data_IF_619165703942
#
_entry.id   IF_619165703942
#
_cell.length_a   1.000
_cell.length_b   1.000
_cell.length_c   1.000
_cell.angle_alpha   90.00
_cell.angle_beta   90.00
_cell.angle_gamma   90.00
#
_symmetry.space_group_name_H-M   'P 1'
#
loop_
_entity.id
_entity.type
_entity.pdbx_description
1 polymer ?
#
# COMPACT_ATOMS: atom_id res chain seq x y z
N UNK A 1 18.03 -10.21 -23.05
CA UNK A 1 18.87 -9.37 -22.70
C UNK A 1 18.57 -8.40 -22.18
N UNK A 2 17.65 -7.51 -23.10
CA UNK A 2 17.00 -6.28 -23.05
C UNK A 2 16.50 -5.78 -22.01
N UNK A 3 15.08 -6.97 -21.60
CA UNK A 3 14.13 -7.00 -20.82
C UNK A 3 14.87 -7.10 -18.93
N UNK A 4 15.67 -8.18 -19.32
CA UNK A 4 16.30 -8.52 -18.02
C UNK A 4 17.32 -7.18 -17.39
N UNK A 5 17.54 -6.47 -18.38
CA UNK A 5 18.63 -5.13 -18.15
C UNK A 5 17.75 -4.38 -17.63
N UNK A 6 16.73 -4.02 -18.32
CA UNK A 6 15.44 -2.87 -17.58
C UNK A 6 14.84 -3.41 -16.14
N UNK A 7 14.76 -4.67 -15.73
CA UNK A 7 14.04 -5.08 -14.56
C UNK A 7 15.48 -4.48 -13.81
N UNK A 8 16.69 -5.07 -13.42
CA UNK A 8 17.71 -4.27 -13.00
C UNK A 8 17.63 -3.07 -12.44
N UNK A 9 17.72 -2.08 -13.74
CA UNK A 9 17.75 -0.89 -13.45
C UNK A 9 16.43 -0.22 -12.79
N UNK A 10 14.93 -0.59 -13.08
CA UNK A 10 14.07 -0.81 -12.21
C UNK A 10 13.71 -0.74 -10.94
N UNK A 11 14.36 -1.77 -10.56
CA UNK A 11 14.65 -2.68 -9.17
C UNK A 11 15.69 -1.05 -8.27
N UNK A 12 16.61 -0.77 -8.90
CA UNK A 12 17.81 0.18 -8.26
C UNK A 12 17.24 1.07 -8.44
N UNK A 13 16.57 2.24 -9.14
CA UNK A 13 15.73 3.18 -9.27
C UNK A 13 14.48 2.94 -8.27
N UNK A 14 14.09 2.12 -8.47
CA UNK A 14 13.04 2.05 -6.50
C UNK A 14 13.47 1.81 -5.61
N UNK A 15 14.58 1.56 -5.41
CA UNK A 15 15.69 1.38 -4.10
C UNK A 15 15.61 2.47 -3.87
N UNK A 16 16.66 3.67 -4.61
CA UNK A 16 16.69 5.12 -4.68
C UNK A 16 15.73 6.12 -4.19
N UNK A 17 14.64 5.35 -4.92
CA UNK A 17 13.40 6.79 -4.62
C UNK A 17 13.03 6.28 -3.20
N UNK A 18 13.18 5.36 -2.89
CA UNK A 18 12.44 4.59 -1.90
C UNK A 18 13.43 5.08 -0.52
N UNK A 19 14.34 5.09 -0.61
CA UNK A 19 15.61 5.81 0.12
C UNK A 19 15.34 7.04 0.31
N UNK A 20 15.22 7.88 -1.17
CA UNK A 20 14.77 9.68 -0.63
C UNK A 20 13.71 9.84 -0.21
N UNK A 21 12.57 9.27 -0.36
CA UNK A 21 11.49 9.01 0.73
C UNK A 21 11.92 9.23 2.67
N UNK A 22 12.11 8.10 2.61
CA UNK A 22 12.72 7.80 3.71
C UNK A 22 13.70 8.87 4.35
N UNK A 23 14.98 9.19 3.33
CA UNK A 23 15.74 10.56 3.90
C UNK A 23 14.93 11.59 4.12
N UNK A 24 14.29 12.17 3.41
CA UNK A 24 12.76 13.43 3.38
C UNK A 24 12.32 13.09 4.71
N UNK A 25 11.43 12.25 4.98
CA UNK A 25 10.98 12.19 6.13
C UNK A 25 11.17 12.17 7.25
N UNK A 26 12.58 11.12 7.27
CA UNK A 26 13.78 11.55 8.74
C UNK A 26 13.98 12.79 8.56
N UNK A 27 14.43 13.69 7.76
CA UNK A 27 15.25 14.90 7.87
C UNK A 27 14.01 15.77 8.18
N UNK A 28 12.86 15.73 7.89
CA UNK A 28 11.28 16.59 8.33
C UNK A 28 11.24 16.22 9.88
N UNK A 29 11.48 14.95 10.51
CA UNK A 29 11.33 14.35 11.94
C UNK A 29 12.68 15.36 12.60
N UNK A 30 13.72 15.13 11.88
CA UNK A 30 14.92 15.81 12.55
C UNK A 30 14.54 17.57 12.90
N UNK A 31 13.86 18.10 11.81
CA UNK A 31 13.67 19.61 12.04
C UNK A 31 12.32 19.79 12.83
N UNK A 32 11.46 18.82 13.20
CA UNK A 32 10.53 19.06 14.73
C UNK A 32 9.12 18.87 13.38
N UNK A 33 9.18 18.90 12.69
CA UNK A 33 7.83 19.04 11.71
C UNK A 33 7.55 17.48 11.57
N UNK A 34 6.05 17.39 12.64
CA UNK A 34 5.59 16.77 12.37
C UNK A 34 4.05 16.58 11.64
N UNK A 35 4.28 16.33 10.19
CA UNK A 35 3.26 16.17 9.15
C UNK A 35 3.77 15.45 7.96
N UNK A 36 3.66 14.07 8.78
CA UNK A 36 3.35 12.69 7.79
C UNK A 36 2.37 12.60 7.25
N UNK A 37 1.46 12.53 7.17
CA UNK A 37 0.03 12.58 5.79
C UNK A 37 -0.08 13.65 4.93
N UNK A 38 0.49 14.95 5.11
CA UNK A 38 0.75 15.85 4.46
C UNK A 38 2.10 15.77 3.53
N UNK A 39 2.74 14.87 4.01
CA UNK A 39 4.21 14.58 3.36
C UNK A 39 3.64 13.40 2.44
N UNK A 40 2.38 12.75 2.77
CA UNK A 40 2.28 11.61 1.64
C UNK A 40 0.69 11.70 1.05
N UNK A 41 0.14 13.20 1.17
CA UNK A 41 -1.24 13.78 0.12
C UNK A 41 -0.96 14.02 -1.06
N UNK A 42 0.69 14.71 -0.85
CA UNK A 42 0.99 14.98 -2.38
C UNK A 42 1.53 13.99 -3.19
N UNK A 43 1.39 12.86 -3.14
CA UNK A 43 1.81 12.06 -3.91
C UNK A 43 0.45 11.60 -4.98
N UNK A 44 -0.39 11.79 -3.89
CA UNK A 44 -2.19 11.34 -4.12
C UNK A 44 -3.06 12.30 -5.14
N UNK A 45 -2.17 13.22 -4.70
CA UNK A 45 -2.82 14.53 -4.81
C UNK A 45 -1.98 14.72 -6.73
N UNK A 46 -0.78 14.46 -6.51
CA UNK A 46 0.08 14.51 -7.67
C UNK A 46 -0.41 13.51 -9.04
N UNK A 47 -0.79 11.76 -8.27
CA UNK A 47 -1.40 10.70 -9.05
C UNK A 47 -3.05 11.16 -9.94
N UNK A 48 -3.68 11.65 -8.68
CA UNK A 48 -4.88 12.41 -9.09
C UNK A 48 -5.21 13.20 -10.30
N UNK A 49 -3.76 14.03 -10.39
CA UNK A 49 -3.71 15.15 -11.09
C UNK A 49 -3.19 14.73 -12.43
N UNK A 50 -2.27 14.04 -12.25
CA UNK A 50 -1.55 13.45 -14.08
C UNK A 50 -2.74 11.82 -14.21
N UNK A 51 -2.64 11.00 -13.54
CA UNK A 51 -3.18 10.07 -14.13
C UNK A 51 -4.91 10.46 -14.46
N UNK A 52 -5.23 10.54 -13.16
CA UNK A 52 -6.64 10.70 -13.25
C UNK A 52 -7.41 12.21 -14.99
N UNK A 53 -6.43 13.45 -14.63
CA UNK A 53 -6.71 14.21 -16.06
C UNK A 53 -6.53 13.02 -17.11
N UNK A 54 -5.77 12.66 -17.10
CA UNK A 54 -5.48 11.37 -18.53
C UNK A 54 -6.65 10.58 -18.83
N UNK A 55 -6.95 10.11 -17.65
CA UNK A 55 -8.03 8.84 -18.05
C UNK A 55 -9.52 9.84 -18.24
N UNK A 56 -9.85 11.12 -17.94
CA UNK A 56 -10.66 11.74 -17.73
C UNK A 56 -10.86 12.32 -19.40
N UNK A 57 -9.65 12.38 -20.04
CA UNK A 57 -9.15 12.88 -21.63
C UNK A 57 -9.54 11.94 -22.35
N UNK A 58 -9.17 10.27 -21.70
CA UNK A 58 -9.45 9.26 -23.13
C UNK A 58 -10.61 8.84 -22.36
N UNK A 59 -11.03 9.80 -22.11
CA UNK A 59 -13.12 8.80 -21.89
C UNK A 59 -13.35 7.56 -21.36
N UNK A 60 -12.15 6.53 -21.11
CA UNK A 60 -12.17 5.42 -20.93
C UNK A 60 -13.27 4.96 -19.51
N UNK A 61 -13.93 4.25 -19.81
CA UNK A 61 -14.99 3.14 -18.32
C UNK A 61 -14.05 2.86 -17.59
N UNK A 62 -13.97 2.75 -16.19
CA UNK A 62 -13.39 1.62 -15.71
C UNK A 62 -13.95 0.14 -15.60
N UNK A 63 -12.74 -0.58 -15.30
CA UNK A 63 -12.98 -1.88 -16.02
C UNK A 63 -13.83 -3.22 -14.70
N UNK A 64 -13.24 -2.42 -13.61
CA UNK A 64 -13.32 -3.03 -11.88
C UNK A 64 -14.25 -2.30 -11.64
N UNK A 65 -14.64 -2.76 -10.49
CA UNK A 65 -15.38 -2.15 -9.22
C UNK A 65 -14.82 -0.67 -8.35
N UNK A 66 -15.45 -0.23 -8.48
CA UNK A 66 -14.60 1.05 -7.56
C UNK A 66 -14.29 0.56 -6.19
N UNK A 67 -14.65 -0.22 -5.22
CA UNK A 67 -14.99 -0.74 -4.13
C UNK A 67 -13.42 -0.93 -4.03
N UNK A 68 -12.82 -2.10 -4.50
CA UNK A 68 -11.60 -2.83 -5.20
C UNK A 68 -10.46 -1.51 -4.65
N UNK A 69 -10.59 -0.38 -5.79
CA UNK A 69 -9.62 0.82 -5.70
C UNK A 69 -9.86 1.36 -4.65
N UNK A 70 -11.36 2.01 -4.01
CA UNK A 70 -11.06 2.26 -2.59
C UNK A 70 -10.40 1.51 -1.35
N UNK A 71 -10.94 0.52 -1.04
CA UNK A 71 -9.96 -0.56 -0.18
C UNK A 71 -8.81 -0.56 -0.48
N UNK A 72 -8.11 -1.06 -1.80
CA UNK A 72 -6.81 -0.55 -2.04
C UNK A 72 -5.90 0.80 -1.76
N UNK A 73 -6.84 1.65 -1.65
CA UNK A 73 -6.44 3.09 -1.45
C UNK A 73 -6.32 3.44 -0.19
N UNK A 74 -7.06 2.82 0.49
CA UNK A 74 -7.32 2.96 2.12
C UNK A 74 -5.97 2.43 2.74
N UNK A 75 -5.98 1.06 2.26
CA UNK A 75 -4.45 0.01 2.88
C UNK A 75 -3.06 0.63 2.51
N UNK A 76 -3.01 1.15 0.96
CA UNK A 76 -2.12 2.05 0.75
C UNK A 76 -1.72 3.77 1.66
N UNK A 77 -3.03 4.23 1.88
CA UNK A 77 -2.60 5.34 2.80
C UNK A 77 -2.20 5.33 3.93
N UNK A 78 -2.97 4.08 4.62
CA UNK A 78 -2.33 4.00 6.08
C UNK A 78 -1.31 3.01 6.16
N UNK A 79 -0.33 2.40 4.93
CA UNK A 79 0.81 2.06 5.31
C UNK A 79 1.81 3.31 5.21
N UNK A 80 1.87 3.84 4.31
CA UNK A 80 2.73 5.35 4.51
C UNK A 80 1.65 5.82 5.60
N UNK A 81 1.10 6.10 5.91
CA UNK A 81 0.82 7.25 7.17
C UNK A 81 2.17 6.84 8.14
N UNK A 82 1.71 5.16 8.51
CA UNK A 82 2.63 4.99 9.81
C UNK A 82 3.81 4.76 9.30
N UNK A 83 4.03 4.19 8.32
CA UNK A 83 6.01 4.28 7.87
C UNK A 83 6.16 5.55 8.17
N UNK A 84 5.74 6.88 7.58
CA UNK A 84 6.42 8.56 7.82
C UNK A 84 5.89 8.51 8.66
N UNK A 85 5.24 8.47 9.97
CA UNK A 85 5.03 8.43 11.25
C UNK A 85 6.31 7.74 12.40
N UNK A 86 6.79 7.02 11.86
CA UNK A 86 7.62 6.11 12.53
C UNK A 86 9.07 7.22 12.47
N UNK A 87 9.29 7.21 11.55
CA UNK A 87 10.56 8.54 11.86
C UNK A 87 10.17 9.60 12.62
N UNK A 88 9.06 9.84 13.39
CA UNK A 88 9.46 10.91 14.38
C UNK A 88 9.94 10.49 15.76
N UNK A 89 9.47 8.69 15.98
CA UNK A 89 9.73 7.89 16.78
C UNK A 89 11.21 6.83 16.81
N UNK A 90 11.68 6.52 16.14
CA UNK A 90 12.80 5.99 15.78
C UNK A 90 13.88 6.38 14.74
N UNK A 91 14.91 5.67 14.34
CA UNK A 91 15.76 6.00 13.50
C UNK A 91 15.69 5.83 12.13
N UNK A 92 16.43 6.06 11.05
CA UNK A 92 16.09 5.55 9.43
C UNK A 92 17.10 4.37 9.63
N UNK A 93 17.78 3.97 10.51
CA UNK A 93 18.57 2.56 10.36
C UNK A 93 17.88 1.81 11.09
N UNK A 94 16.71 1.74 11.88
CA UNK A 94 15.78 0.64 12.58
C UNK A 94 14.76 0.52 11.46
N UNK A 95 14.32 2.38 11.27
CA UNK A 95 12.92 1.65 10.32
C UNK A 95 12.97 0.84 9.08
N UNK A 96 14.42 0.74 8.46
CA UNK A 96 14.67 0.22 7.21
C UNK A 96 14.87 -0.95 7.73
N UNK A 97 15.46 -1.38 8.53
CA UNK A 97 15.81 -2.74 8.78
C UNK A 97 14.12 -3.67 9.60
N UNK A 98 13.66 -2.83 10.04
CA UNK A 98 12.10 -2.99 10.61
C UNK A 98 11.48 -3.74 9.15
N UNK A 99 11.74 -2.79 8.49
CA UNK A 99 11.36 -2.40 7.49
C UNK A 99 10.99 -3.91 6.25
N UNK A 100 12.26 -4.82 6.90
CA UNK A 100 12.20 -6.30 5.91
C UNK A 100 11.44 -6.72 6.66
N UNK A 101 10.85 -6.91 7.51
CA UNK A 101 9.73 -7.84 8.09
C UNK A 101 8.68 -7.55 6.80
N UNK A 102 8.63 -6.66 6.02
CA UNK A 102 7.50 -7.14 4.60
C UNK A 102 7.83 -8.11 3.92
N UNK A 103 9.04 -8.77 4.04
CA UNK A 103 9.29 -10.00 2.90
C UNK A 103 8.62 -11.43 3.53
N UNK A 104 8.94 -11.90 4.99
CA UNK A 104 8.01 -12.97 5.54
C UNK A 104 6.52 -13.09 5.63
N UNK A 105 5.90 -11.57 5.58
CA UNK A 105 4.97 -11.54 5.38
C UNK A 105 3.80 -11.28 4.29
N UNK A 106 4.94 -10.89 2.63
CA UNK A 106 4.16 -11.34 1.28
C UNK A 106 4.26 -12.56 1.26
N UNK A 107 5.68 -13.29 1.62
CA UNK A 107 5.88 -14.86 1.47
C UNK A 107 4.46 -15.64 2.02
N UNK A 108 4.39 -15.13 3.06
CA UNK A 108 3.51 -15.80 3.57
C UNK A 108 1.92 -15.33 2.88
N UNK A 109 1.74 -14.41 2.65
CA UNK A 109 -0.05 -14.09 2.10
C UNK A 109 0.23 -14.49 0.64
N UNK A 110 1.40 -14.10 -0.25
CA UNK A 110 1.37 -15.11 -1.63
C UNK A 110 1.41 -16.73 -1.14
N UNK A 111 1.84 -17.03 -0.32
CA UNK A 111 1.58 -18.51 -0.08
C UNK A 111 -0.23 -18.53 -0.05
N UNK A 112 -0.87 -18.26 0.96
CA UNK A 112 -2.03 -18.47 1.10
C UNK A 112 -3.28 -17.68 -0.15
N UNK A 113 -2.84 -16.44 -0.22
CA UNK A 113 -4.05 -15.72 -1.54
C UNK A 113 -3.16 -16.63 -2.82
N UNK A 114 -1.86 -16.36 -2.94
CA UNK A 114 -1.54 -16.73 -4.54
C UNK A 114 -1.07 -18.43 -4.80
N UNK A 115 -1.05 -19.65 -3.62
CA UNK A 115 -0.96 -20.64 -3.95
C UNK A 115 0.40 -21.13 -3.99
N UNK A 116 1.28 -19.91 -3.55
CA UNK A 116 2.73 -20.12 -4.62
C UNK A 116 3.13 -21.35 -3.78
N UNK A 117 3.82 -22.77 -4.26
CA UNK A 117 4.37 -23.55 -3.81
C UNK A 117 5.96 -22.80 -3.60
N UNK A 118 6.19 -23.05 -2.21
CA UNK A 118 7.32 -22.76 -1.39
C UNK A 118 8.18 -24.09 -0.91
N UNK A 119 9.39 -24.29 -1.21
CA UNK A 119 10.35 -25.47 -1.02
C UNK A 119 10.54 -25.57 0.46
N UNK A 120 10.87 -26.36 1.20
CA UNK A 120 11.29 -26.42 2.20
C UNK A 120 13.09 -25.81 2.34
N UNK A 121 13.42 -24.95 1.43
CA UNK A 121 14.52 -23.97 1.77
C UNK A 121 14.33 -22.92 1.30
N UNK A 122 13.07 -22.02 1.38
CA UNK A 122 12.20 -21.13 1.55
C UNK A 122 12.23 -20.82 2.67
N UNK A 123 11.28 -21.70 3.46
CA UNK A 123 10.54 -21.54 4.41
C UNK A 123 12.61 -20.66 6.07
N UNK A 124 13.45 -21.67 5.28
CA UNK A 124 14.74 -21.84 6.25
C UNK A 124 15.26 -20.27 6.43
N UNK A 125 15.56 -19.99 5.09
CA UNK A 125 15.59 -18.36 4.48
C UNK A 125 15.02 -17.53 5.24
N UNK A 126 13.54 -17.89 4.93
CA UNK A 126 12.18 -16.84 5.70
C UNK A 126 13.31 -16.89 7.42
N UNK A 127 12.96 -18.02 8.23
CA UNK A 127 13.61 -18.28 9.16
C UNK A 127 14.36 -17.19 9.70
N UNK A 128 15.70 -17.55 8.90
CA UNK A 128 16.65 -16.38 9.41
C UNK A 128 16.77 -15.17 9.10
N UNK A 129 16.42 -14.87 8.32
CA UNK A 129 15.45 -13.00 8.05
C UNK A 129 14.76 -12.78 9.34
N UNK A 130 13.72 -13.42 9.81
CA UNK A 130 12.95 -13.20 11.00
C UNK A 130 13.79 -12.81 12.42
N UNK A 131 14.95 -13.79 12.33
CA UNK A 131 15.60 -14.43 13.26
C UNK A 131 16.69 -12.89 13.62
N UNK A 132 17.11 -12.06 12.41
CA UNK A 132 17.38 -10.89 12.27
C UNK A 132 17.07 -9.62 12.46
N UNK A 133 15.33 -10.04 12.57
CA UNK A 133 14.20 -8.71 12.85
C UNK A 133 14.36 -8.77 14.44
N UNK A 134 14.62 -9.64 14.74
CA UNK A 134 14.26 -9.90 16.77
C UNK A 134 15.25 -9.59 17.23
N UNK A 135 16.05 -9.19 16.40
CA UNK A 135 17.54 -9.18 17.29
C UNK A 135 17.49 -7.27 17.25
N UNK A 136 17.18 -6.67 16.21
CA UNK A 136 16.85 -5.77 16.22
C UNK A 136 15.65 -5.31 16.94
N UNK A 137 14.68 -5.44 16.91
CA UNK A 137 13.94 -4.92 17.97
C UNK A 137 14.02 -5.14 19.91
N UNK A 138 14.57 -6.40 20.01
CA UNK A 138 15.33 -6.72 21.09
C UNK A 138 16.58 -5.59 21.71
N UNK A 139 17.49 -5.54 21.05
CA UNK A 139 18.13 -3.99 21.01
C UNK A 139 17.43 -2.72 21.40
N UNK A 140 16.81 -2.16 20.83
CA UNK A 140 16.32 -0.98 21.00
C UNK A 140 14.96 -1.13 22.41
N UNK A 141 14.53 -2.17 23.03
CA UNK A 141 13.96 -2.64 24.35
C UNK A 141 15.14 -2.67 25.26
N UNK A 142 16.06 -3.14 24.97
CA UNK A 142 17.52 -2.76 26.25
C UNK A 142 17.87 -1.64 26.40
N UNK A 143 18.13 -1.10 25.28
CA UNK A 143 19.05 0.21 25.53
C UNK A 143 18.24 1.52 26.02
N UNK A 144 17.99 1.73 26.40
CA UNK A 144 17.03 2.42 26.87
C UNK A 144 17.01 4.11 27.17
N UNK A 145 18.57 4.09 26.49
CA UNK A 145 19.12 6.06 26.58
C UNK A 145 20.47 6.42 26.02
N UNK A 146 20.09 5.40 24.37
CA UNK A 146 21.37 5.59 23.15
C UNK A 146 20.13 6.31 21.71
N UNK A 147 19.16 5.50 21.75
CA UNK A 147 18.52 5.62 20.41
C UNK A 147 17.69 6.65 20.11
N UNK A 148 18.18 7.91 20.27
CA UNK A 148 17.84 9.09 19.23
C UNK A 148 16.34 9.46 18.82
N UNK A 149 15.43 8.72 19.28
CA UNK A 149 14.05 9.36 19.28
C UNK A 149 13.43 9.34 21.07
N UNK A 150 11.97 9.89 21.02
CA UNK A 150 11.46 10.25 22.07
C UNK A 150 10.79 8.65 22.56
N UNK A 151 10.66 7.92 21.73
CA UNK A 151 10.22 6.64 22.14
C UNK A 151 10.42 5.65 20.64
N UNK A 152 11.73 4.50 21.31
CA UNK A 152 11.95 3.94 19.42
C UNK A 152 10.86 2.73 19.78
N UNK A 153 10.66 2.06 20.52
CA UNK A 153 9.74 1.15 20.89
C UNK A 153 8.14 1.50 20.15
N UNK A 154 7.57 2.63 20.27
CA UNK A 154 6.68 2.98 19.55
C UNK A 154 6.84 2.47 18.16
N UNK A 155 7.99 3.66 17.49
CA UNK A 155 8.66 3.80 16.38
C UNK A 155 8.48 2.06 15.34
N UNK A 156 8.93 1.31 16.28
CA UNK A 156 9.40 0.11 15.62
C UNK A 156 8.28 -0.69 15.81
N UNK A 157 6.98 -0.51 16.32
CA UNK A 157 5.93 -0.97 16.46
C UNK A 157 5.16 -0.63 15.48
N UNK A 158 5.02 0.89 14.94
CA UNK A 158 4.66 1.33 13.98
C UNK A 158 5.26 1.01 12.50
N UNK A 159 6.65 1.00 12.57
CA UNK A 159 7.11 0.03 11.50
C UNK A 159 6.48 -0.74 10.82
N UNK A 160 6.62 -1.87 11.96
CA UNK A 160 5.95 -3.52 12.15
C UNK A 160 4.40 -3.39 11.39
N UNK A 161 3.50 -2.37 11.90
CA UNK A 161 2.15 -2.42 11.20
C UNK A 161 2.41 -1.67 9.63
N UNK A 162 3.46 -0.69 9.24
CA UNK A 162 3.83 -0.33 7.96
C UNK A 162 4.05 -1.23 7.33
N UNK A 163 4.77 -2.16 7.30
CA UNK A 163 5.42 -3.05 7.07
C UNK A 163 4.19 -4.48 6.25
N UNK A 164 3.48 -4.90 7.51
CA UNK A 164 2.35 -5.51 7.58
C UNK A 164 1.64 -5.12 6.30
N UNK A 165 0.83 -4.46 6.29
CA UNK A 165 -0.27 -3.21 5.34
C UNK A 165 0.66 -2.85 4.16
N UNK A 166 2.00 -2.74 4.30
CA UNK A 166 2.84 -2.48 2.66
C UNK A 166 2.94 -4.31 2.03
N UNK A 167 2.77 -4.84 2.75
CA UNK A 167 2.68 -6.50 2.60
C UNK A 167 1.53 -6.97 1.99
N UNK A 168 0.26 -6.38 2.29
CA UNK A 168 -0.87 -6.42 1.90
C UNK A 168 -0.49 -5.69 0.44
N UNK A 169 -0.69 -4.90 0.74
CA UNK A 169 -0.93 -3.79 -0.61
C UNK A 169 0.02 -3.75 -1.59
N UNK A 170 1.41 -4.52 -1.54
CA UNK A 170 1.84 -5.34 -2.75
C UNK A 170 1.22 -6.37 -3.42
N UNK A 171 0.84 -6.85 -2.51
CA UNK A 171 0.45 -8.46 -3.01
C UNK A 171 -1.21 -8.04 -3.80
N UNK A 172 -2.20 -6.92 -3.48
CA UNK A 172 -3.17 -6.62 -3.95
C UNK A 172 -2.55 -5.70 -5.13
N UNK A 173 -1.78 -5.03 -5.07
CA UNK A 173 -1.32 -4.26 -6.36
C UNK A 173 -0.97 -5.48 -7.12
N UNK A 174 -0.27 -6.69 -6.75
CA UNK A 174 0.07 -7.31 -7.95
C UNK A 174 -1.11 -8.00 -9.02
N UNK A 175 -2.37 -8.43 -7.94
CA UNK A 175 -3.82 -9.29 -8.46
C UNK A 175 -4.22 -7.73 -9.17
N UNK A 176 -4.01 -6.81 -9.19
CA UNK A 176 -4.69 -5.67 -9.57
C UNK A 176 -3.73 -5.36 -11.04
N UNK A 177 -2.43 -4.89 -11.33
CA UNK A 177 -1.86 -4.46 -12.52
C UNK A 177 -1.78 -5.43 -13.51
N UNK A 178 -2.22 -7.28 -12.93
CA UNK A 178 -2.45 -7.99 -13.98
C UNK A 178 -3.74 -8.49 -14.41
N UNK A 179 -4.90 -7.65 -13.98
CA UNK A 179 -6.36 -7.43 -14.15
C UNK A 179 -6.69 -6.46 -14.97
N UNK A 180 -6.37 -5.40 -14.26
CA UNK A 180 -6.69 -4.31 -14.87
C UNK A 180 -5.79 -3.11 -15.75
N UNK A 181 -6.00 -2.15 -16.09
CA UNK A 181 -4.92 -1.23 -16.69
C UNK A 181 -4.24 -0.16 -15.49
N UNK A 182 -2.88 -0.48 -16.00
CA UNK A 182 -2.00 0.85 -14.43
C UNK A 182 -2.12 1.99 -14.28
N UNK A 183 -2.74 2.52 -16.05
CA UNK A 183 -3.89 3.76 -15.95
C UNK A 183 -4.93 4.27 -15.52
N UNK A 184 -6.02 3.29 -15.20
CA UNK A 184 -6.88 2.96 -14.42
C UNK A 184 -6.43 3.25 -12.91
N UNK A 185 -5.43 1.86 -12.26
CA UNK A 185 -5.33 1.42 -11.23
C UNK A 185 -4.84 2.82 -10.44
N UNK A 186 -3.96 4.04 -11.27
CA UNK A 186 -2.62 5.11 -10.86
C UNK A 186 -3.58 5.87 -10.89
N UNK A 187 -4.80 6.60 -11.33
CA UNK A 187 -5.76 7.19 -11.49
C UNK A 187 -6.99 7.00 -10.08
N UNK A 188 -6.98 5.84 -10.38
CA UNK A 188 -8.15 5.60 -8.72
C UNK A 188 -7.53 5.93 -7.34
N UNK A 189 -6.10 4.96 -7.20
CA UNK A 189 -5.11 5.47 -6.22
C UNK A 189 -5.09 6.24 -5.65
N UNK A 190 -4.59 7.97 -7.06
CA UNK A 190 -4.39 8.99 -6.70
C UNK A 190 -5.78 9.50 -6.24
N UNK A 191 -6.97 8.89 -7.09
CA UNK A 191 -8.21 9.84 -6.43
C UNK A 191 -8.73 9.43 -5.01
N UNK A 192 -9.37 7.87 -4.65
CA UNK A 192 -9.36 7.96 -3.32
C UNK A 192 -8.37 8.01 -2.14
N UNK A 193 -6.87 7.83 -2.76
CA UNK A 193 -5.99 8.49 -1.69
C UNK A 193 -6.00 9.81 -1.35
N UNK A 194 -6.24 10.67 -2.62
CA UNK A 194 -6.02 12.43 -2.29
C UNK A 194 -7.27 12.56 -1.37
N UNK A 195 -8.83 11.72 -1.40
CA UNK A 195 -9.76 12.35 -0.55
C UNK A 195 -9.25 11.96 0.91
N UNK A 196 -8.85 10.32 0.98
CA UNK A 196 -8.76 9.84 2.26
C UNK A 196 -7.56 10.44 3.39
N UNK A 197 -5.92 11.13 2.50
CA UNK A 197 -4.90 11.47 2.98
C UNK A 197 -5.83 12.87 3.62
N UNK A 198 -6.45 13.92 2.64
CA UNK A 198 -7.02 14.80 2.86
C UNK A 198 -7.57 14.84 4.37
N UNK A 199 -8.73 13.80 4.20
CA UNK A 199 -9.65 13.65 5.37
C UNK A 199 -8.78 13.26 6.94
N UNK A 200 -7.58 12.65 6.42
CA UNK A 200 -6.55 12.41 8.11
C UNK A 200 -5.99 13.75 8.22
N UNK A 201 -5.22 13.76 7.18
CA UNK A 201 -4.59 15.49 7.39
C UNK A 201 -5.40 16.74 7.99
N UNK A 202 -6.99 17.08 7.67
CA UNK A 202 -7.75 17.66 8.27
C UNK A 202 -8.28 16.98 10.33
N UNK A 203 -8.07 15.81 9.95
CA UNK A 203 -8.26 15.12 11.28
C UNK A 203 -7.22 15.43 12.76
N UNK A 204 -6.03 14.70 12.18
CA UNK A 204 -4.80 14.60 12.86
C UNK A 204 -3.89 15.49 12.96
N UNK A 205 -3.48 16.34 11.71
CA UNK A 205 -2.47 17.60 11.68
C UNK A 205 -2.68 18.30 11.51
N UNK A 206 -4.22 19.25 11.73
CA UNK A 206 -4.44 20.46 11.69
C UNK A 206 -3.51 21.42 12.05
N UNK A 207 -3.20 21.22 13.95
CA UNK A 207 -2.78 21.72 14.76
C UNK A 207 -1.63 22.18 14.45
N UNK A 208 -0.90 20.55 14.55
CA UNK A 208 0.78 20.36 14.11
C UNK A 208 0.91 21.32 12.73
N UNK A 209 0.06 21.42 11.83
CA UNK A 209 0.48 22.16 10.63
C UNK A 209 0.73 23.71 10.62
N UNK A 210 -0.72 24.07 11.15
CA UNK A 210 -0.33 25.37 11.96
C UNK A 210 0.51 25.95 12.86
N UNK A 211 1.37 25.32 13.30
CA UNK A 211 2.95 25.21 14.56
C UNK A 211 3.73 25.11 13.69
N UNK A 212 3.57 24.51 12.06
CA UNK A 212 5.44 24.39 11.59
C UNK A 212 5.88 25.99 11.46
N UNK A 213 7.58 26.25 11.38
CA UNK A 213 7.83 27.33 10.66
C UNK A 213 8.43 26.70 9.31
N UNK A 214 7.54 27.30 8.40
CA UNK A 214 7.48 27.38 6.88
C UNK A 214 8.91 27.91 6.48
N UNK A 215 10.42 27.25 6.84
CA UNK A 215 11.23 27.86 6.43
C UNK A 215 11.81 26.50 5.24
N UNK A 216 12.97 27.20 4.05
CA UNK A 216 13.37 26.74 3.09
C UNK A 216 13.43 24.89 3.27
N UNK A 217 14.64 24.91 5.03
CA UNK A 217 14.79 23.80 5.58
C UNK A 217 13.53 22.62 5.85
N UNK A 218 12.58 23.02 5.45
CA UNK A 218 11.21 22.20 5.63
C UNK A 218 10.65 21.71 4.34
N UNK A 219 10.78 23.13 3.46
CA UNK A 219 9.81 22.95 2.30
C UNK A 219 10.65 22.12 1.72
N UNK A 220 11.91 21.90 1.36
CA UNK A 220 12.63 21.58 0.61
C UNK A 220 12.68 19.64 0.58
N UNK A 221 12.84 19.50 1.72
CA UNK A 221 12.53 18.21 1.97
C UNK A 221 10.94 17.48 1.59
N UNK A 222 10.12 18.45 1.86
CA UNK A 222 8.73 18.13 1.43
C UNK A 222 8.45 17.79 -0.24
N UNK A 223 9.53 19.10 -1.14
CA UNK A 223 9.24 18.58 -2.45
C UNK A 223 10.10 17.14 -2.90
N UNK A 224 11.05 17.31 -2.03
CA UNK A 224 11.58 15.45 -2.50
C UNK A 224 11.56 14.54 -2.14
N UNK A 225 10.28 14.84 -0.96
CA UNK A 225 9.70 13.44 -0.75
C UNK A 225 8.31 13.35 -1.78
N UNK A 226 7.52 14.24 -1.91
CA UNK A 226 7.02 14.63 -2.80
C UNK A 226 7.08 13.40 -4.73
N UNK A 227 8.25 14.17 -5.23
CA UNK A 227 8.86 13.99 -5.91
C UNK A 227 9.07 12.23 -6.11
N UNK A 228 9.95 12.11 -5.09
CA UNK A 228 10.38 10.87 -4.79
C UNK A 228 9.18 9.59 -4.79
N UNK A 229 7.99 9.81 -4.10
CA UNK A 229 6.96 9.04 -3.79
C UNK A 229 5.86 8.97 -4.90
N UNK A 230 5.92 10.29 -5.55
CA UNK A 230 5.05 10.04 -7.10
C UNK A 230 5.84 9.47 -8.11
N UNK A 231 7.34 9.71 -7.94
CA UNK A 231 7.90 8.21 -9.21
C UNK A 231 8.05 6.81 -8.62
N UNK A 232 8.26 6.93 -7.50
CA UNK A 232 7.85 5.39 -6.97
C UNK A 232 6.69 4.71 -7.54
N UNK A 233 5.83 5.59 -6.71
CA UNK A 233 4.05 4.67 -6.74
C UNK A 233 3.95 4.78 -8.48
N UNK A 234 4.10 5.32 -9.43
CA UNK A 234 4.65 5.57 -10.75
C UNK A 234 5.03 3.94 -11.44
N UNK A 235 6.33 4.11 -11.07
CA UNK A 235 7.14 2.78 -11.25
C UNK A 235 6.41 1.35 -11.12
N UNK A 236 6.22 1.43 -9.32
CA UNK A 236 5.49 0.19 -8.85
C UNK A 236 4.84 -1.04 -9.26
N UNK A 237 3.61 -0.62 -9.80
CA UNK A 237 2.77 -1.41 -11.04
C UNK A 237 3.90 -1.80 -12.02
N UNK A 238 4.55 -1.49 -12.57
CA UNK A 238 5.24 -1.45 -14.14
C UNK A 238 6.27 -3.28 -13.15
N UNK A 239 7.03 -3.00 -12.19
CA UNK A 239 8.04 -3.49 -10.98
C UNK A 239 6.79 -5.09 -11.47
N UNK A 240 5.65 -4.68 -10.46
CA UNK A 240 5.11 -5.72 -9.57
C UNK A 240 4.81 -6.85 -10.90
N UNK A 241 4.35 -6.41 -12.36
CA UNK A 241 4.06 -6.90 -13.34
C UNK A 241 4.78 -7.99 -14.06
N UNK A 242 6.26 -7.36 -14.04
CA UNK A 242 7.52 -7.81 -14.61
C UNK A 242 8.07 -9.14 -13.38
N UNK A 243 8.15 -8.92 -12.57
CA UNK A 243 8.89 -9.70 -11.10
C UNK A 243 7.88 -10.22 -9.40
N UNK A 244 6.74 -9.34 -9.99
CA UNK A 244 5.96 -9.99 -8.73
C UNK A 244 6.05 -9.26 -7.34
N UNK A 245 5.54 -9.28 -6.55
CA UNK A 245 5.64 -8.38 -5.28
C UNK A 245 6.51 -9.17 -4.39
N UNK A 246 6.79 -10.50 -4.27
CA UNK A 246 8.06 -11.17 -3.89
C UNK A 246 9.49 -10.25 -4.22
N UNK A 247 9.42 -10.29 -5.14
CA UNK A 247 10.82 -9.79 -5.91
C UNK A 247 11.19 -8.25 -5.75
N UNK A 248 9.87 -7.34 -5.98
CA UNK A 248 9.84 -6.47 -5.65
C UNK A 248 10.05 -5.66 -4.14
N UNK A 249 9.74 -6.29 -3.31
CA UNK A 249 10.32 -6.38 -1.54
C UNK A 249 11.62 -6.46 -1.63
N UNK A 250 12.28 -7.88 -2.35
CA UNK A 250 13.71 -8.08 -2.30
C UNK A 250 14.99 -7.23 -3.15
N UNK A 251 14.30 -5.87 -3.95
CA UNK A 251 14.60 -5.22 -4.39
C UNK A 251 14.88 -4.03 -3.49
N UNK A 252 13.95 -3.94 -2.52
CA UNK A 252 13.92 -2.31 -1.51
C UNK A 252 15.25 -3.11 -0.64
N UNK A 253 15.67 -4.17 -0.11
CA UNK A 253 16.68 -4.44 0.59
C UNK A 253 17.96 -3.20 0.14
N UNK A 254 18.42 -3.17 -0.86
CA UNK A 254 19.53 -2.29 -1.20
C UNK A 254 18.89 -0.80 -0.71
N UNK A 255 17.71 -0.13 -0.67
CA UNK A 255 17.74 0.61 0.01
C UNK A 255 18.22 0.71 1.51
N UNK A 256 17.54 -0.21 2.29
CA UNK A 256 18.17 -0.15 3.54
C UNK A 256 19.98 -0.06 3.46
N UNK A 257 20.40 -0.63 2.76
CA UNK A 257 21.99 -0.20 2.70
C UNK A 257 22.55 1.24 2.42
N UNK A 258 21.55 1.72 1.52
CA UNK A 258 21.68 2.80 1.60
C UNK A 258 21.34 4.44 2.89
N UNK A 259 20.30 3.70 3.66
CA UNK A 259 19.93 3.94 4.58
C UNK A 259 20.85 3.87 5.78
N UNK A 260 22.05 3.11 6.04
CA UNK A 260 23.18 2.47 7.01
C UNK A 260 24.04 3.51 6.14
N UNK A 261 24.21 3.68 5.03
CA UNK A 261 24.85 4.81 4.45
C UNK A 261 24.79 6.72 4.77
N UNK A 262 23.47 7.11 4.54
CA UNK A 262 22.57 8.34 5.06
C UNK A 262 22.99 8.44 6.69
N UNK A 263 22.79 7.23 7.49
CA UNK A 263 23.42 7.45 8.59
C UNK A 263 24.63 7.81 9.51
N UNK A 264 25.26 6.89 8.68
CA UNK A 264 27.13 7.86 8.40
C UNK A 264 27.56 8.72 8.30
N UNK A 265 26.79 8.82 7.00
CA UNK A 265 27.65 9.74 5.96
C UNK A 265 27.29 11.31 5.99
N UNK A 266 25.99 11.39 6.45
CA UNK A 266 24.79 12.19 6.06
C UNK A 266 24.29 12.90 8.10
N UNK A 267 24.42 11.42 8.63
CA UNK A 267 23.89 12.29 9.85
C UNK A 267 24.92 12.25 10.93
N UNK A 268 26.63 12.02 10.28
CA UNK A 268 27.65 11.26 11.44
C UNK A 268 26.93 11.05 12.53
N UNK A 269 26.14 9.54 12.59
CA UNK A 269 25.97 8.84 13.72
C UNK A 269 26.38 7.45 13.60
N UNK A 270 26.81 7.13 14.75
CA UNK A 270 27.63 5.58 14.94
C UNK A 270 26.18 4.89 14.69
N UNK A 271 26.27 3.86 13.72
CA UNK A 271 25.25 2.22 13.62
C UNK A 271 25.90 1.50 14.84
N UNK A 272 24.93 0.85 15.48
CA UNK A 272 25.11 0.10 16.40
C UNK A 272 25.72 -1.44 15.99
N UNK A 273 26.37 -2.04 16.19
CA UNK A 273 27.23 -2.84 15.76
C UNK A 273 26.39 -4.29 15.58
N UNK A 274 25.23 -4.16 16.22
CA UNK A 274 24.08 -5.04 16.47
C UNK A 274 23.37 -5.10 14.97
N UNK A 275 23.24 -3.91 14.46
CA UNK A 275 22.24 -3.86 13.29
C UNK A 275 23.15 -4.22 11.93
N UNK A 276 24.70 -4.15 12.09
CA UNK A 276 25.63 -4.96 10.99
C UNK A 276 25.13 -6.72 11.28
N UNK A 277 24.90 -6.99 12.67
CA UNK A 277 25.01 -8.87 12.06
C UNK A 277 23.18 -9.22 12.25
N UNK A 278 21.95 -8.02 12.68
CA UNK A 278 20.85 -8.42 11.53
C UNK A 278 20.52 -8.19 10.27
N UNK A 279 21.58 -7.32 9.86
CA UNK A 279 21.73 -7.16 8.16
C UNK A 279 22.42 -8.08 7.68
N UNK A 280 23.40 -8.82 8.04
CA UNK A 280 24.31 -10.17 8.42
C UNK A 280 23.18 -11.51 7.77
N UNK A 281 22.32 -11.27 8.76
CA UNK A 281 21.43 -12.27 8.87
C UNK A 281 20.18 -12.52 7.99
N UNK A 282 19.85 -11.11 7.96
CA UNK A 282 18.86 -11.01 6.41
C UNK A 282 19.48 -11.03 5.36
N UNK A 283 20.74 -10.71 4.86
CA UNK A 283 21.48 -10.95 3.65
C UNK A 283 21.86 -12.48 3.61
N UNK A 284 21.88 -13.22 4.36
CA UNK A 284 22.11 -14.34 4.48
C UNK A 284 20.57 -15.51 4.12
N UNK A 285 19.84 -14.75 5.40
CA UNK A 285 18.30 -15.58 4.62
C UNK A 285 17.85 -15.15 3.42
N UNK A 286 18.45 -13.97 2.86
CA UNK A 286 17.80 -14.20 1.52
C UNK A 286 18.51 -14.44 0.23
N UNK A 287 19.66 -14.85 0.73
CA UNK A 287 20.70 -15.10 -0.37
C UNK A 287 20.48 -17.26 -0.35
N UNK A 288 20.06 -17.74 0.97
CA UNK A 288 19.28 -18.80 1.06
C UNK A 288 17.89 -19.10 0.59
N UNK A 289 17.10 -18.77 0.44
CA UNK A 289 16.13 -18.21 -0.20
C UNK A 289 16.09 -18.24 -1.79
N UNK A 290 16.93 -17.17 -2.18
CA UNK A 290 17.22 -17.15 -3.84
C UNK A 290 17.80 -18.62 -4.01
N UNK A 291 18.35 -18.97 -3.23
CA UNK A 291 19.27 -20.66 -4.06
C UNK A 291 18.49 -21.76 -3.67
N UNK A 292 17.41 -21.27 -2.87
CA UNK A 292 16.27 -22.89 -2.84
C UNK A 292 15.33 -22.77 -4.10
N UNK A 293 15.30 -21.76 -5.58
CA UNK A 293 15.13 -22.27 -6.25
C UNK A 293 13.81 -21.12 -6.35
N UNK A 294 12.97 -20.71 -7.78
CA UNK A 294 12.35 -20.05 -8.29
C UNK A 294 11.13 -20.90 -7.55
N UNK A 295 9.63 -19.39 -6.57
CA UNK A 295 8.81 -20.02 -6.14
C UNK A 295 8.24 -20.13 -7.15
N UNK A 296 7.43 -20.92 -7.45
CA UNK A 296 6.00 -21.01 -8.78
C UNK A 296 4.73 -20.66 -7.87
N UNK A 297 4.80 -19.18 -8.39
CA UNK A 297 3.10 -18.89 -8.47
C UNK A 297 2.13 -20.18 -9.34
N UNK A 298 1.00 -20.63 -8.92
CA UNK A 298 0.14 -21.44 -9.55
C UNK A 298 0.10 -20.23 -10.49
N UNK A 299 0.13 -20.68 -11.55
CA UNK A 299 -0.28 -19.64 -12.86
C UNK A 299 -1.85 -19.76 -12.54
N UNK A 300 -2.41 -18.49 -12.06
CA UNK A 300 -3.84 -18.20 -11.57
C UNK A 300 -4.19 -18.39 -13.28
N UNK A 301 -4.49 -19.91 -13.88
CA UNK A 301 -5.64 -19.92 -15.08
C UNK A 301 -7.01 -19.24 -14.16
N UNK A 302 -7.33 -17.85 -14.78
CA UNK A 302 -8.44 -17.48 -14.68
C UNK A 302 -9.64 -18.33 -15.71
N UNK A 303 -9.67 -19.41 -14.75
CA UNK A 303 -10.77 -20.17 -15.51
C UNK A 303 -12.06 -20.28 -14.16
N UNK A 304 -13.01 -19.69 -14.99
CA UNK A 304 -14.69 -19.94 -14.21
C UNK A 304 -14.97 -18.68 -12.99
N UNK A 305 -13.82 -19.04 -12.08
CA UNK A 305 -14.19 -18.74 -10.81
C UNK A 305 -14.64 -17.20 -10.17
N UNK A 306 -14.09 -16.50 -11.30
CA UNK A 306 -14.37 -15.00 -11.04
C UNK A 306 -15.47 -14.18 -11.45
N UNK A 307 -15.38 -14.75 -12.53
CA UNK A 307 -16.61 -14.43 -13.30
C UNK A 307 -18.14 -15.00 -12.70
N UNK A 308 -17.74 -16.33 -12.35
CA UNK A 308 -18.92 -17.28 -11.74
C UNK A 308 -19.15 -16.66 -10.26
N UNK A 309 -18.41 -16.06 -9.36
CA UNK A 309 -18.60 -16.05 -8.26
C UNK A 309 -19.40 -13.86 -8.36
N UNK A 310 -18.61 -13.31 -9.34
CA UNK A 310 -18.91 -11.78 -10.00
C UNK A 310 -20.69 -11.92 -10.44
N UNK A 311 -21.09 -12.85 -11.64
CA UNK A 311 -22.34 -12.94 -12.10
C UNK A 311 -23.09 -13.35 -11.17
N UNK A 312 -23.05 -14.34 -9.69
CA UNK A 312 -23.71 -15.07 -8.82
C UNK A 312 -23.58 -13.57 -7.51
N UNK A 313 -22.63 -12.91 -7.63
CA UNK A 313 -22.84 -11.96 -6.59
C UNK A 313 -23.84 -10.67 -7.31
N UNK A 314 -23.86 -10.47 -8.51
CA UNK A 314 -24.34 -9.35 -9.28
C UNK A 314 -26.14 -9.94 -9.29
N UNK A 315 -26.25 -11.30 -9.78
CA UNK A 315 -27.44 -12.52 -9.62
C UNK A 315 -28.13 -12.04 -7.88
N UNK A 316 -27.12 -12.21 -6.98
CA UNK A 316 -27.82 -11.90 -5.77
C UNK A 316 -27.94 -10.32 -5.30
N UNK A 317 -27.16 -9.46 -5.95
CA UNK A 317 -27.56 -8.13 -5.39
C UNK A 317 -29.19 -8.07 -6.76
N UNK A 318 -29.38 -8.20 -7.74
CA UNK A 318 -30.57 -8.00 -8.69
C UNK A 318 -31.74 -8.71 -8.17
N UNK A 319 -31.60 -10.19 -7.33
CA UNK A 319 -32.20 -10.49 -6.80
C UNK A 319 -33.14 -9.82 -5.79
N UNK A 320 -32.03 -9.43 -4.54
CA UNK A 320 -32.20 -8.17 -4.03
C UNK A 320 -32.92 -6.99 -4.01
N UNK A 321 -32.52 -6.25 -4.73
CA UNK A 321 -33.12 -5.19 -5.60
C UNK A 321 -34.38 -5.56 -6.15
N UNK A 322 -34.38 -6.47 -6.96
CA UNK A 322 -36.35 -6.97 -7.52
C UNK A 322 -36.76 -6.97 -6.33
N UNK A 323 -36.51 -8.07 -5.34
CA UNK A 323 -37.00 -8.24 -4.70
C UNK A 323 -37.93 -7.12 -3.59
N UNK A 324 -36.70 -5.94 -3.33
CA UNK A 324 -37.12 -4.65 -2.69
C UNK A 324 -37.85 -3.94 -3.42
N UNK A 325 -37.92 -3.56 -4.80
CA UNK A 325 -38.91 -2.75 -5.35
C UNK A 325 -40.48 -3.48 -5.80
N UNK A 326 -40.27 -4.83 -5.54
CA UNK A 326 -41.47 -5.33 -5.56
C UNK A 326 -42.65 -5.38 -4.13
N UNK A 327 -41.34 -5.89 -2.89
CA UNK A 327 -41.65 -5.28 -1.73
C UNK A 327 -42.24 -3.41 -1.24
N UNK A 328 -41.68 -2.49 -1.97
CA UNK A 328 -41.84 -1.41 -2.16
C UNK A 328 -43.43 -1.17 -3.26
N UNK A 329 -43.55 -1.51 -4.25
CA UNK A 329 -44.50 -1.75 -4.81
C UNK A 329 -45.95 -2.50 -4.12
N UNK A 330 -45.66 -3.42 -3.56
CA UNK A 330 -46.77 -4.23 -2.70
C UNK A 330 -47.21 -3.48 -1.80
N UNK A 331 -46.32 -2.35 -0.54
CA UNK A 331 -46.51 -1.38 0.24
C UNK A 331 -47.04 -0.68 -0.21
N UNK A 332 -47.06 0.24 -1.57
CA UNK A 332 -47.72 1.40 -2.27
C UNK A 332 -48.87 0.77 -2.82
N UNK A 333 -48.84 -0.36 -3.71
CA UNK A 333 -50.29 -0.69 -3.52
C UNK A 333 -51.20 -1.09 -2.24
N UNK A 334 -50.76 -1.58 -1.58
CA UNK A 334 -51.43 -1.70 0.30
C UNK A 334 -52.28 -0.08 0.57
N UNK A 335 -51.36 0.68 0.30
CA UNK A 335 -51.34 2.10 0.52
C UNK A 335 -52.58 2.85 -0.16
N UNK A 336 -52.62 2.27 -1.81
CA UNK A 336 -53.82 2.91 -2.22
C UNK A 336 -55.17 2.33 -2.10
N UNK A 337 -54.94 0.94 -1.88
CA UNK A 337 -56.24 0.14 -1.57
C UNK A 337 -57.42 0.45 -0.32
N UNK A 338 -56.32 1.78 0.68
CA UNK A 338 -57.42 1.97 1.35
C UNK A 338 -57.74 3.45 1.41
N UNK A 339 -58.26 4.53 0.47
CA UNK A 339 -58.03 5.58 -0.10
C UNK A 339 -59.86 5.06 -0.56
N UNK A 340 -61.10 5.34 0.58
CA UNK A 340 -62.49 4.93 0.15
C UNK A 340 -63.01 6.35 -0.93
N UNK A 341 -63.44 5.93 -1.73
CA UNK A 341 -64.31 7.18 -2.44
C UNK A 341 -64.03 7.22 -3.97
N UNK A 342 -64.05 5.89 -4.52
CA UNK A 342 -64.84 5.85 -6.40
C UNK A 342 -65.41 4.70 -6.88
N UNK A 343 -66.54 4.75 -6.63
CA UNK A 343 -67.26 3.84 -7.00
C UNK A 343 -68.29 4.75 -8.22
N UNK A 344 -68.92 3.68 -9.32
CA UNK A 344 -69.53 4.05 -10.05
C UNK A 344 -68.80 5.10 -11.66
N UNK A 345 -69.38 4.23 -13.21
CA UNK A 345 -70.20 3.35 -13.76
C UNK A 345 -69.45 3.28 -14.97
N UNK A 346 -69.88 2.06 -15.71
CA UNK A 346 -70.81 1.52 -16.41
C UNK A 346 -70.36 0.41 -16.74
N UNK A 347 -70.43 -0.58 -16.47
CA UNK A 347 -70.55 -1.54 -17.40
C UNK A 347 -72.36 -2.10 -18.65
N UNK A 348 -71.68 -2.13 -19.96
CA UNK A 348 -72.57 -2.54 -20.56
C UNK A 348 -71.27 -3.65 -22.08
N UNK A 349 -72.27 -4.90 -22.08
CA UNK A 349 -70.78 -5.42 -23.01
C UNK A 349 -72.00 -5.78 -24.77
N UNK A 350 -71.47 -6.46 -25.37
CA UNK A 350 -72.02 -6.65 -26.63
C UNK A 350 -71.69 -6.72 -27.83
N UNK A 351 -70.52 -8.11 -28.46
CA UNK A 351 -70.85 -8.33 -30.03
C UNK A 351 -71.10 -7.43 -31.21
N UNK A 352 -70.40 -7.89 -32.59
CA UNK A 352 -70.38 -7.49 -33.46
C UNK A 352 -69.37 -7.84 -34.12
#
# INVERSE_FOLDING_TARGET
MRVVRGGITLHTVLSLLNTGTSFSSSQLARYGVDAPMTQVFFNYLLLAGVYGSYLLYQRKRPKSSWYLYLTFAIIDVEANYLATKAYQYTSITSAMLLDCWTIPVVLLLTWLVLKTQYLRGHLVGVCICVLGLFLVVFSDVHDGDRSGGRNPLLGDILVLMASTLYAVNNVYEEFLVKTVNRLELLAFIGGFGAITSALQVVLFEREELASIHWTADAVLPFIWYSICLFSFTTLVPTLLKISGATMFNLSLLTSDMYAVGIRWLVYHESVDWLYFVAFAMVAVGLTWYTKSGNAVAASFEIDGDYETLASEAETYLDKNDIDSESEEVHVNLEADIHRPGLVQELYHPGRG
#
